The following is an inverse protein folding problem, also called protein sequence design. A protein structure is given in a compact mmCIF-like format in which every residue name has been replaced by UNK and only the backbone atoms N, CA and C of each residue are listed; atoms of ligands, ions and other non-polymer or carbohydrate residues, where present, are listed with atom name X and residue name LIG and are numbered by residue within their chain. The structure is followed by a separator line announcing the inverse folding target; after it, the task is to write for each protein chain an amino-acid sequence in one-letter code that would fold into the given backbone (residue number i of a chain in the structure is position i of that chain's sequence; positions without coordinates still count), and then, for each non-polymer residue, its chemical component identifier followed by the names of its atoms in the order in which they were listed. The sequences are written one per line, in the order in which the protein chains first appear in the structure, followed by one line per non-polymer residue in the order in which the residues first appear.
data_IF_801367674321
#
_entry.id   IF_801367674321
#
_cell.length_a   1.000
_cell.length_b   1.000
_cell.length_c   1.000
_cell.angle_alpha   90.00
_cell.angle_beta   90.00
_cell.angle_gamma   90.00
#
_symmetry.space_group_name_H-M   'P 1'
#
loop_
_entity.id
_entity.type
_entity.pdbx_description
1 polymer ?
#
# COMPACT_ATOMS: atom_id res chain seq x y z
N UNK A 1 17.39 3.30 16.52
CA UNK A 1 16.69 2.10 15.70
C UNK A 1 18.09 1.12 15.71
N UNK A 2 17.14 -0.44 16.22
CA UNK A 2 18.09 -1.47 16.28
C UNK A 2 18.81 -1.64 14.64
N UNK A 3 19.75 -2.50 14.56
CA UNK A 3 20.47 -2.84 13.53
C UNK A 3 19.64 -3.91 12.67
N UNK A 4 19.67 -3.51 11.69
CA UNK A 4 19.08 -5.28 10.76
C UNK A 4 19.64 -6.64 11.51
N UNK A 5 20.72 -6.69 11.49
CA UNK A 5 21.64 -7.66 12.42
C UNK A 5 20.45 -8.05 13.53
N UNK A 6 20.47 -7.32 14.55
CA UNK A 6 19.56 -7.35 15.46
C UNK A 6 17.98 -8.25 15.39
N UNK A 7 17.34 -7.88 14.17
CA UNK A 7 16.27 -7.85 13.83
C UNK A 7 16.02 -9.66 13.63
N UNK A 8 17.15 -10.13 13.40
CA UNK A 8 17.46 -11.85 13.23
C UNK A 8 17.33 -12.67 14.28
N UNK A 9 17.30 -12.33 15.72
CA UNK A 9 16.96 -12.81 16.72
C UNK A 9 15.72 -13.38 16.89
N UNK A 10 15.07 -14.17 17.74
CA UNK A 10 13.67 -14.47 18.22
C UNK A 10 13.14 -13.03 18.49
N UNK A 11 11.76 -12.96 18.29
CA UNK A 11 11.13 -11.78 18.66
C UNK A 11 10.52 -12.55 19.79
N UNK A 12 10.14 -11.83 20.97
CA UNK A 12 9.55 -11.65 22.33
C UNK A 12 8.55 -10.56 22.55
N UNK A 13 7.78 -11.13 22.70
CA UNK A 13 6.42 -9.98 22.34
C UNK A 13 5.70 -9.96 23.97
N UNK A 14 5.65 -9.11 24.53
CA UNK A 14 4.76 -8.07 25.79
C UNK A 14 4.21 -7.41 26.04
N UNK A 15 3.14 -7.53 25.62
CA UNK A 15 1.73 -6.48 25.83
C UNK A 15 1.83 -6.00 27.71
N UNK A 16 1.61 -5.04 27.42
CA UNK A 16 1.78 -3.83 28.85
C UNK A 16 -0.07 -4.71 29.58
N UNK A 17 0.40 -4.99 31.24
CA UNK A 17 -0.66 -4.97 31.61
C UNK A 17 -1.71 -6.36 31.55
N UNK A 18 -1.04 -7.43 30.45
CA UNK A 18 -1.59 -8.40 30.15
C UNK A 18 -0.72 -10.08 30.31
N UNK A 19 -1.04 -10.79 31.43
CA UNK A 19 -0.62 -12.40 31.40
C UNK A 19 0.12 -12.80 30.32
N UNK A 20 1.12 -12.34 29.47
CA UNK A 20 1.67 -13.89 28.54
C UNK A 20 1.86 -15.11 28.73
N UNK A 21 1.03 -15.93 28.73
CA UNK A 21 1.46 -17.44 29.16
C UNK A 21 1.84 -18.01 27.97
N UNK A 22 1.42 -17.56 26.54
CA UNK A 22 2.04 -18.00 25.22
C UNK A 22 2.76 -17.31 24.10
N UNK A 23 4.17 -17.71 24.42
CA UNK A 23 5.33 -16.62 23.47
C UNK A 23 4.78 -17.14 22.18
N UNK A 24 4.02 -17.76 21.82
CA UNK A 24 3.95 -17.75 19.98
C UNK A 24 2.46 -17.19 19.67
N UNK A 25 1.51 -17.26 20.43
CA UNK A 25 0.61 -17.02 20.49
C UNK A 25 0.53 -15.72 20.21
N UNK A 26 1.28 -14.59 21.74
CA UNK A 26 1.12 -13.02 21.39
C UNK A 26 2.35 -12.58 20.46
N UNK A 27 3.12 -13.54 19.59
CA UNK A 27 3.93 -13.12 18.67
C UNK A 27 2.85 -13.11 17.41
N UNK A 28 2.23 -13.85 17.13
CA UNK A 28 1.14 -14.09 16.32
C UNK A 28 0.62 -13.02 15.98
N UNK A 29 -0.33 -12.50 17.62
CA UNK A 29 -1.28 -11.34 17.66
C UNK A 29 -0.58 -10.19 17.16
N UNK A 30 0.37 -10.43 17.62
CA UNK A 30 1.11 -8.84 17.63
C UNK A 30 1.46 -8.90 15.63
N UNK A 31 1.60 -9.72 15.19
CA UNK A 31 2.02 -9.19 13.85
C UNK A 31 0.57 -8.61 13.09
N UNK A 32 -0.56 -9.36 13.86
CA UNK A 32 -1.96 -9.49 13.10
C UNK A 32 -2.20 -8.04 13.49
N UNK A 33 -2.56 -6.92 14.86
CA UNK A 33 -2.50 -5.79 15.06
C UNK A 33 -1.39 -5.38 14.43
N UNK A 34 -0.25 -5.25 14.30
CA UNK A 34 0.67 -4.23 13.52
C UNK A 34 0.74 -4.16 12.24
N UNK A 35 0.14 -5.20 11.60
CA UNK A 35 -0.35 -5.16 10.38
C UNK A 35 -1.35 -4.42 9.90
N UNK A 36 -2.76 -4.54 10.86
CA UNK A 36 -3.50 -3.92 10.66
C UNK A 36 -3.32 -2.49 10.82
N UNK A 37 -2.42 -1.54 11.55
CA UNK A 37 -2.30 -0.35 12.03
C UNK A 37 -1.67 -0.06 10.70
N UNK A 38 -0.54 -0.84 10.03
CA UNK A 38 0.27 -0.10 8.59
C UNK A 38 -0.48 -0.15 7.29
N UNK A 39 -0.96 -1.03 7.50
CA UNK A 39 -2.20 -1.20 6.27
C UNK A 39 -3.56 -0.30 6.16
N UNK A 40 -4.10 0.42 7.31
CA UNK A 40 -5.06 0.66 7.40
C UNK A 40 -5.11 2.36 6.34
N UNK A 41 -6.47 2.32 5.94
CA UNK A 41 -6.66 3.73 5.07
C UNK A 41 -5.81 4.86 5.71
N UNK A 42 -6.35 5.24 6.58
CA UNK A 42 -5.63 6.24 7.68
C UNK A 42 -3.87 6.36 7.89
N UNK A 43 -3.48 5.64 8.00
CA UNK A 43 -2.25 5.62 8.15
C UNK A 43 -1.80 6.37 6.84
N UNK A 44 -1.98 6.12 5.97
CA UNK A 44 -2.52 7.04 4.24
C UNK A 44 -0.79 6.25 3.55
N UNK A 45 -0.32 5.07 4.20
CA UNK A 45 0.73 4.18 3.73
C UNK A 45 0.58 3.57 2.55
N UNK A 46 -0.59 2.61 2.59
CA UNK A 46 -1.00 1.97 1.48
C UNK A 46 -2.25 2.23 1.00
N UNK A 47 -2.69 1.85 0.03
CA UNK A 47 -3.75 1.93 -0.84
C UNK A 47 -4.06 0.78 -1.34
N UNK A 48 -5.73 0.51 -1.35
CA UNK A 48 -6.40 -0.50 -2.15
C UNK A 48 -7.03 -0.49 -3.95
N UNK A 49 -6.73 -1.25 -4.46
CA UNK A 49 -7.07 -1.14 -6.06
C UNK A 49 -7.70 -2.51 -6.14
N UNK A 50 -8.68 -1.75 -7.82
CA UNK A 50 -9.96 -2.81 -7.65
C UNK A 50 -11.01 -3.57 -6.71
N UNK A 51 -11.25 -4.69 -6.31
CA UNK A 51 -12.23 -5.36 -5.40
C UNK A 51 -11.42 -4.89 -4.24
N UNK A 52 -10.91 -3.47 -3.61
CA UNK A 52 -10.50 -3.53 -2.38
C UNK A 52 -9.37 -4.45 -1.37
N UNK A 53 -9.40 -5.81 -2.35
CA UNK A 53 -8.48 -6.70 -1.45
C UNK A 53 -7.24 -6.91 -1.47
N UNK A 54 -6.40 -5.95 -2.25
CA UNK A 54 -4.87 -5.95 -2.57
C UNK A 54 -4.62 -4.70 -2.36
N UNK A 55 -3.07 -4.51 -1.81
CA UNK A 55 -2.90 -3.47 -1.24
C UNK A 55 -1.65 -3.43 -2.33
N UNK A 56 -1.29 -1.42 -2.51
CA UNK A 56 -0.02 -1.12 -2.88
C UNK A 56 0.22 0.19 -2.50
N UNK A 57 1.79 0.60 -2.61
CA UNK A 57 2.18 2.09 -1.73
C UNK A 57 1.47 3.05 -2.43
N UNK A 58 0.41 4.04 -1.58
CA UNK A 58 0.35 5.22 -1.29
C UNK A 58 0.93 5.92 -2.18
N UNK A 59 0.63 6.25 -3.41
CA UNK A 59 1.15 7.64 -4.25
C UNK A 59 1.14 8.91 -3.40
N UNK A 60 0.09 8.90 -2.35
CA UNK A 60 0.13 10.48 -1.70
C UNK A 60 0.27 9.99 -0.48
N UNK A 61 1.42 9.13 -0.27
CA UNK A 61 1.85 9.10 1.41
C UNK A 61 2.81 10.09 1.23
N UNK A 62 3.33 10.75 0.54
CA UNK A 62 3.65 11.88 0.70
C UNK A 62 3.35 12.90 1.96
N UNK A 63 1.91 12.83 1.98
CA UNK A 63 1.05 13.63 3.18
C UNK A 63 0.71 13.14 4.69
N UNK A 64 1.44 12.56 4.60
CA UNK A 64 1.60 11.47 6.17
C UNK A 64 3.24 12.01 5.97
N UNK A 65 3.42 12.61 7.17
CA UNK A 65 5.10 13.16 7.87
C UNK A 65 6.05 11.70 7.95
N UNK A 66 7.13 11.66 7.47
CA UNK A 66 8.12 11.00 8.17
C UNK A 66 7.98 9.49 7.23
N UNK A 67 6.61 9.71 5.80
CA UNK A 67 6.14 8.19 5.35
C UNK A 67 6.95 7.25 4.87
N UNK A 68 8.61 7.80 3.90
CA UNK A 68 9.51 6.95 3.69
C UNK A 68 10.02 6.04 5.52
N UNK A 69 10.34 6.60 6.54
CA UNK A 69 10.77 6.22 7.56
C UNK A 69 10.02 5.40 7.72
N UNK A 70 8.39 5.24 7.82
CA UNK A 70 7.66 4.82 8.13
C UNK A 70 7.37 3.07 6.69
N UNK A 71 7.63 3.24 5.63
CA UNK A 71 7.89 2.41 4.77
C UNK A 71 8.97 1.88 5.17
N UNK A 72 10.32 2.24 5.31
CA UNK A 72 10.79 1.52 5.86
C UNK A 72 10.92 0.43 6.86
N UNK A 73 9.66 0.72 8.06
CA UNK A 73 9.60 0.16 9.07
C UNK A 73 8.64 -0.97 8.60
N UNK A 74 7.33 -0.87 7.71
CA UNK A 74 6.80 -1.68 7.08
C UNK A 74 7.04 -3.14 6.90
N UNK A 75 8.13 -2.46 5.56
CA UNK A 75 9.50 -3.41 4.64
C UNK A 75 10.17 -4.42 5.85
N UNK A 76 10.75 -4.11 7.22
CA UNK A 76 10.79 -4.52 8.02
C UNK A 76 10.64 -5.33 8.80
N UNK A 77 8.99 -4.97 8.85
CA UNK A 77 8.22 -6.14 9.43
C UNK A 77 7.58 -7.07 8.54
N UNK A 78 7.40 -6.50 7.77
CA UNK A 78 7.12 -7.63 6.52
C UNK A 78 7.93 -8.74 5.85
N UNK A 79 9.44 -8.53 6.38
CA UNK A 79 10.69 -9.66 5.90
C UNK A 79 10.88 -10.07 7.22
N UNK A 80 10.46 -9.37 8.57
CA UNK A 80 10.95 -10.15 10.08
C UNK A 80 10.19 -11.05 9.91
N UNK A 81 8.32 -10.86 9.65
CA UNK A 81 7.13 -11.67 9.87
C UNK A 81 7.62 -12.96 8.74
N UNK A 82 7.88 -12.75 7.30
CA UNK A 82 8.80 -14.02 6.48
C UNK A 82 9.94 -14.68 7.38
N UNK A 83 10.82 -13.73 7.96
CA UNK A 83 12.03 -14.56 8.52
C UNK A 83 11.61 -15.51 9.66
N UNK A 84 10.16 -15.12 10.66
CA UNK A 84 9.49 -15.53 11.59
C UNK A 84 8.62 -16.75 11.18
N UNK A 85 8.35 -17.35 9.83
CA UNK A 85 7.57 -17.88 9.22
C UNK A 85 6.17 -17.95 9.99
N UNK A 86 6.00 -15.83 10.05
CA UNK A 86 4.34 -15.78 10.42
C UNK A 86 3.71 -15.30 9.38
N UNK A 87 2.65 -15.56 9.27
CA UNK A 87 1.85 -14.61 8.70
C UNK A 87 1.07 -13.51 8.44
N UNK A 88 1.12 -12.71 7.77
CA UNK A 88 0.02 -11.40 7.87
C UNK A 88 -1.38 -11.34 7.10
N UNK A 89 -1.45 -10.84 7.56
CA UNK A 89 -3.52 -10.73 6.96
C UNK A 89 -2.97 -9.95 5.60
N UNK A 90 -2.49 -9.59 5.03
CA UNK A 90 -2.26 -8.72 4.01
C UNK A 90 -1.81 -9.16 2.80
N UNK A 91 -2.37 -9.03 1.60
CA UNK A 91 -2.36 -8.91 0.31
C UNK A 91 -1.94 -8.09 -0.49
N UNK A 92 -0.56 -8.17 -1.40
CA UNK A 92 -0.25 -6.96 -2.00
C UNK A 92 -0.70 -7.38 -3.72
N UNK A 93 -0.81 -5.92 -4.65
CA UNK A 93 -0.66 -6.31 -6.30
C UNK A 93 0.27 -7.07 -6.82
N UNK A 94 -0.08 -7.48 -7.53
CA UNK A 94 0.97 -8.60 -8.64
C UNK A 94 1.81 -7.61 -9.01
N UNK A 95 1.37 -6.36 -9.36
CA UNK A 95 2.76 -5.42 -9.78
C UNK A 95 3.36 -5.15 -8.34
N UNK A 96 3.54 -5.00 -7.24
CA UNK A 96 4.00 -4.26 -6.02
C UNK A 96 5.01 -5.17 -5.67
N UNK A 97 4.93 -7.18 -5.83
CA UNK A 97 5.51 -8.36 -5.61
C UNK A 97 6.34 -8.66 -6.49
N UNK A 98 6.45 -7.77 -7.40
CA UNK A 98 7.26 -7.65 -8.95
C UNK A 98 8.25 -6.91 -8.85
N UNK A 99 7.65 -5.59 -7.98
CA UNK A 99 8.91 -4.77 -8.02
C UNK A 99 9.78 -5.03 -6.35
N UNK A 100 8.73 -6.41 -5.58
CA UNK A 100 10.36 -6.62 -4.08
C UNK A 100 10.93 -7.66 -4.95
N UNK A 101 10.25 -8.71 -5.83
CA UNK A 101 11.40 -9.51 -6.57
C UNK A 101 12.14 -9.01 -7.36
N UNK A 102 12.45 -7.71 -7.60
CA UNK A 102 12.96 -7.42 -8.66
C UNK A 102 12.37 -7.89 -10.67
N UNK A 103 11.67 -7.82 -10.49
CA UNK A 103 11.16 -8.47 -11.61
C UNK A 103 10.03 -7.57 -12.49
N UNK A 104 10.22 -7.75 -13.68
CA UNK A 104 10.10 -6.10 -14.65
C UNK A 104 8.51 -6.39 -14.95
N UNK A 105 7.33 -5.01 -14.57
CA UNK A 105 6.01 -4.84 -14.55
C UNK A 105 6.01 -4.84 -15.98
N UNK A 106 4.49 -5.47 -16.61
CA UNK A 106 3.81 -5.40 -17.40
C UNK A 106 2.73 -4.81 -18.26
N UNK A 107 2.52 -4.40 -19.32
CA UNK A 107 0.76 -4.01 -19.10
C UNK A 107 0.02 -4.96 -18.65
N UNK A 108 0.05 -6.09 -18.42
CA UNK A 108 -0.82 -7.07 -18.02
C UNK A 108 -0.93 -6.77 -17.03
N UNK A 109 -0.16 -6.26 -15.64
CA UNK A 109 -0.20 -6.38 -14.48
C UNK A 109 -1.48 -5.06 -14.12
N UNK A 110 -1.72 -4.02 -14.72
CA UNK A 110 -2.63 -3.37 -15.14
C UNK A 110 -4.08 -4.15 -14.79
N UNK A 111 -4.44 -4.75 -15.88
CA UNK A 111 -5.94 -5.23 -15.76
C UNK A 111 -6.14 -6.24 -14.12
N UNK A 112 -5.06 -6.30 -13.54
CA UNK A 112 -5.87 -6.34 -12.20
C UNK A 112 -6.30 -4.77 -10.96
N UNK A 113 -5.67 -3.80 -11.65
CA UNK A 113 -5.94 -2.37 -11.20
C UNK A 113 -6.57 -1.18 -12.06
N UNK A 114 -7.07 -1.77 -12.91
CA UNK A 114 -7.73 -1.41 -14.28
C UNK A 114 -8.19 -2.06 -15.32
N UNK A 115 -9.21 -2.86 -14.76
CA UNK A 115 -9.31 -3.47 -15.96
C UNK A 115 -9.51 -2.71 -17.38
N UNK A 116 -10.38 -1.59 -17.69
CA UNK A 116 -10.44 -0.66 -18.45
C UNK A 116 -9.67 0.09 -19.31
N UNK A 117 -8.58 0.40 -18.55
CA UNK A 117 -7.35 1.00 -18.93
C UNK A 117 -6.45 -0.25 -19.87
N UNK A 118 -6.56 -1.20 -19.02
CA UNK A 118 -5.81 -2.36 -19.91
C UNK A 118 -6.19 -3.10 -21.29
N UNK A 119 -7.93 -3.02 -21.43
CA UNK A 119 -8.31 -2.92 -22.54
C UNK A 119 -8.16 -1.90 -23.41
N UNK A 120 -8.29 -1.04 -23.21
CA UNK A 120 -7.84 0.32 -24.03
C UNK A 120 -6.16 -0.27 -24.45
N UNK A 121 -4.85 -0.51 -23.74
CA UNK A 121 -3.70 -0.78 -24.07
C UNK A 121 -3.87 -1.50 -24.87
N UNK A 122 -4.80 -2.51 -24.84
CA UNK A 122 -4.62 -4.10 -25.33
C UNK A 122 -5.53 -3.74 -26.63
N UNK A 123 -5.67 -3.17 -27.19
CA UNK A 123 -6.99 -2.61 -28.25
C UNK A 123 -5.59 -2.40 -28.96
N UNK A 124 -5.24 -1.00 -28.66
CA UNK A 124 -3.81 0.38 -29.47
C UNK A 124 -2.93 -0.94 -29.83
N UNK A 125 -2.64 -1.99 -28.77
CA UNK A 125 -1.29 -3.00 -29.18
C UNK A 125 -2.12 -3.65 -30.32
N UNK A 126 -3.20 -4.28 -30.55
CA UNK A 126 -3.69 -5.08 -31.79
C UNK A 126 -4.24 -4.40 -32.86
N UNK A 127 -4.30 -2.81 -32.88
CA UNK A 127 -4.95 -1.93 -33.92
C UNK A 127 -4.14 -0.83 -34.23
N UNK A 128 -4.54 -0.27 -35.90
CA UNK A 128 -3.70 0.62 -35.69
C UNK A 128 -4.26 1.55 -36.10
N UNK A 129 -3.48 2.63 -35.34
CA UNK A 129 -3.97 3.59 -34.24
C UNK A 129 -3.91 5.17 -35.44
N UNK A 130 -3.25 5.03 -36.36
CA UNK A 130 -3.07 6.45 -36.95
C UNK A 130 -4.69 6.97 -37.43
N UNK A 131 -4.49 8.24 -37.31
CA UNK A 131 -5.57 8.84 -37.46
C UNK A 131 -6.49 8.76 -36.78
N UNK A 132 -6.96 7.49 -36.08
CA UNK A 132 -8.31 7.44 -34.67
C UNK A 132 -7.91 7.86 -33.42
N UNK A 133 -6.49 7.68 -32.74
CA UNK A 133 -6.42 8.47 -31.51
C UNK A 133 -5.11 9.51 -31.81
N UNK A 134 -5.40 10.43 -31.13
CA UNK A 134 -4.21 12.24 -31.30
C UNK A 134 -3.53 11.73 -29.50
N UNK A 135 -2.69 10.80 -29.70
CA UNK A 135 -1.79 10.19 -28.08
C UNK A 135 -0.62 11.20 -28.45
N UNK A 136 0.14 11.63 -27.64
CA UNK A 136 1.20 12.17 -27.18
C UNK A 136 1.81 11.43 -25.91
N UNK A 137 3.04 11.25 -25.98
CA UNK A 137 4.05 10.63 -24.42
C UNK A 137 3.86 11.59 -23.66
N UNK A 138 2.90 11.70 -23.16
CA UNK A 138 1.55 13.00 -21.71
C UNK A 138 0.92 11.87 -20.85
N UNK A 139 1.19 12.38 -19.91
CA UNK A 139 -0.41 12.13 -18.93
C UNK A 139 -1.06 12.95 -18.64
N UNK A 140 -2.55 12.75 -18.36
CA UNK A 140 -3.06 13.66 -17.97
C UNK A 140 -3.09 14.55 -16.69
N UNK A 141 -2.45 15.58 -16.69
CA UNK A 141 -2.30 16.41 -15.23
C UNK A 141 -3.48 16.26 -14.12
N UNK A 142 -4.76 15.91 -14.33
CA UNK A 142 -5.04 15.36 -13.64
C UNK A 142 -5.74 14.04 -13.43
N UNK A 143 -5.05 12.95 -14.49
CA UNK A 143 -5.14 11.73 -13.40
C UNK A 143 -3.35 11.47 -12.89
N UNK A 144 -2.85 12.31 -13.23
CA UNK A 144 -1.26 12.76 -12.34
C UNK A 144 -2.09 13.51 -10.93
N UNK A 145 -3.16 14.13 -10.90
CA UNK A 145 -3.42 14.61 -9.70
C UNK A 145 -4.73 13.15 -9.10
N UNK A 146 -5.38 13.27 -10.12
CA UNK A 146 -6.34 12.27 -9.42
C UNK A 146 -5.35 10.71 -8.22
N UNK A 147 -4.64 10.46 -9.05
CA UNK A 147 -3.30 9.40 -8.04
C UNK A 147 -3.13 10.82 -6.97
N UNK A 148 -3.18 12.13 -7.04
CA UNK A 148 -2.81 12.97 -5.76
C UNK A 148 -4.29 12.93 -5.04
N UNK A 149 -5.10 13.21 -5.27
CA UNK A 149 -6.54 14.14 -5.09
C UNK A 149 -7.87 13.13 -4.55
N UNK A 150 -7.90 11.98 -5.32
CA UNK A 150 -9.24 10.95 -5.52
C UNK A 150 -9.71 10.87 -4.11
N UNK A 151 -9.16 11.13 -3.08
CA UNK A 151 -9.81 11.07 -1.40
C UNK A 151 -9.31 11.97 -1.20
N UNK A 152 -9.81 13.46 -1.13
CA UNK A 152 -9.73 14.66 -0.02
C UNK A 152 -11.24 14.92 -0.20
N UNK A 153 -12.32 14.97 -0.25
CA UNK A 153 -13.86 14.41 -0.56
C UNK A 153 -14.49 13.53 0.65
N UNK A 154 -13.65 12.60 0.86
CA UNK A 154 -14.32 11.50 2.12
C UNK A 154 -13.24 12.46 3.62
N UNK A 155 -12.97 13.07 3.66
CA UNK A 155 -12.33 13.85 5.16
C UNK A 155 -13.19 15.07 5.07
N UNK A 156 -14.09 15.48 4.62
CA UNK A 156 -14.69 16.77 5.16
C UNK A 156 -15.92 16.47 5.68
N UNK A 157 -14.93 15.62 7.39
CA UNK A 157 -16.48 16.28 8.14
C UNK A 157 -16.36 17.61 8.59
N UNK A 158 -17.55 17.99 9.00
CA UNK A 158 -18.58 19.42 8.51
C UNK A 158 -17.55 20.68 9.45
N UNK A 159 -17.40 21.83 8.70
CA UNK A 159 -16.96 23.07 9.51
C UNK A 159 -17.75 23.34 10.10
N UNK A 160 -17.63 22.98 12.18
CA UNK A 160 -18.28 23.90 12.74
C UNK A 160 -18.25 25.46 12.91
N UNK A 161 -19.15 25.95 12.78
CA UNK A 161 -19.48 27.34 13.00
C UNK A 161 -19.44 28.00 14.29
N UNK A 162 -17.92 28.70 13.95
CA UNK A 162 -17.98 29.48 15.22
C UNK A 162 -18.83 30.72 15.11
N UNK A 163 -20.08 30.60 16.26
CA UNK A 163 -20.50 31.40 16.45
C UNK A 163 -19.28 32.74 17.12
N UNK A 164 -19.76 34.27 16.63
CA UNK A 164 -19.37 35.33 16.60
C UNK A 164 -19.59 36.15 17.58
N UNK A 165 -18.95 36.27 18.84
CA UNK A 165 -19.04 37.53 19.67
C UNK A 165 -17.63 38.20 20.02
#
# INVERSE_FOLDING_TARGET
MRLAQDLKGRLNVHFQGEEGIDAGGLTREWYQLLSRVIFDKGALLFTTVGNESTFQPNPNSVYQTEHLSYFKFAGRVVGKALFDGQLLDVHFTRSFYKHILGVKVTYHDIEAIDPDYFKNLKWMLENNTTDVLDLTFSIDADEEKRILYDKTENFSGKPEERDEE
#
